data_IF_080118954062
#
_entry.id   IF_080118954062
#
_cell.length_a   1.000
_cell.length_b   1.000
_cell.length_c   1.000
_cell.angle_alpha   90.00
_cell.angle_beta   90.00
_cell.angle_gamma   90.00
#
_symmetry.space_group_name_H-M   'P 1'
#
loop_
_entity.id
_entity.type
_entity.pdbx_description
1 polymer ?
#
# COMPACT_ATOMS: atom_id res chain seq x y z
N UNK A 1 -1.25 -51.88 35.90
CA UNK A 1 -1.34 -50.65 36.79
C UNK A 1 -0.25 -49.96 35.88
N UNK A 2 -0.36 -49.11 35.34
CA UNK A 2 0.90 -48.01 34.40
C UNK A 2 1.35 -47.45 35.35
N UNK A 3 2.26 -46.81 35.37
CA UNK A 3 3.25 -45.87 35.69
C UNK A 3 3.00 -44.55 35.22
N UNK A 4 2.68 -43.58 35.87
CA UNK A 4 2.31 -41.91 35.54
C UNK A 4 3.86 -41.75 34.41
N UNK A 5 3.75 -41.18 33.58
CA UNK A 5 4.41 -39.73 32.64
C UNK A 5 3.95 -38.63 33.76
N UNK A 6 5.08 -37.89 34.08
CA UNK A 6 4.81 -36.32 34.64
C UNK A 6 4.33 -35.96 32.99
N UNK A 7 3.40 -34.68 32.98
CA UNK A 7 3.51 -33.95 32.22
C UNK A 7 3.75 -32.69 32.31
N UNK A 8 5.08 -31.94 31.37
CA UNK A 8 5.77 -31.19 30.99
C UNK A 8 4.98 -30.28 30.48
N UNK A 9 3.91 -29.44 30.91
CA UNK A 9 3.32 -27.98 30.56
C UNK A 9 3.82 -27.18 31.82
N UNK A 10 5.22 -26.84 30.15
CA UNK A 10 5.64 -25.84 30.89
C UNK A 10 5.47 -24.23 30.99
N UNK A 11 5.66 -23.76 32.32
CA UNK A 11 5.39 -22.86 32.94
C UNK A 11 6.29 -21.65 31.92
N UNK A 12 5.52 -20.52 31.31
CA UNK A 12 5.98 -19.47 30.63
C UNK A 12 6.43 -18.72 31.98
N UNK A 13 8.03 -18.22 32.12
CA UNK A 13 8.19 -17.75 33.56
C UNK A 13 7.98 -16.05 33.69
N UNK A 14 7.77 -16.11 34.88
CA UNK A 14 7.64 -14.31 34.82
C UNK A 14 7.90 -13.19 34.67
N UNK A 15 9.14 -13.73 33.53
CA UNK A 15 9.74 -12.75 32.59
C UNK A 15 9.48 -12.56 31.23
N UNK A 16 8.58 -13.50 30.68
CA UNK A 16 8.23 -13.91 29.43
C UNK A 16 6.80 -12.54 29.55
N UNK A 17 6.29 -12.59 30.79
CA UNK A 17 5.23 -11.70 30.81
C UNK A 17 5.07 -10.07 31.20
N UNK A 18 6.29 -9.88 31.15
CA UNK A 18 6.58 -8.28 31.38
C UNK A 18 7.21 -7.83 30.49
N UNK A 19 7.50 -8.38 29.47
CA UNK A 19 8.91 -8.32 28.20
C UNK A 19 7.98 -7.16 27.27
N UNK A 20 8.48 -6.08 27.21
CA UNK A 20 7.96 -5.12 25.83
C UNK A 20 8.29 -5.35 24.49
N UNK A 21 7.43 -4.99 23.61
CA UNK A 21 7.20 -5.67 22.22
C UNK A 21 7.36 -3.93 21.41
N UNK A 22 8.13 -3.90 20.56
CA UNK A 22 7.83 -2.70 19.48
C UNK A 22 6.79 -3.39 18.29
N UNK A 23 5.17 -2.59 18.43
CA UNK A 23 4.07 -3.60 17.69
C UNK A 23 4.11 -2.68 16.60
N UNK A 24 4.21 -2.90 15.58
CA UNK A 24 3.74 -2.74 13.90
C UNK A 24 3.33 -2.85 12.69
N UNK A 25 3.33 -2.50 11.94
CA UNK A 25 2.48 -3.38 10.60
C UNK A 25 3.32 -3.15 9.39
N UNK A 26 3.50 -4.61 9.19
CA UNK A 26 4.12 -4.84 7.64
C UNK A 26 2.61 -5.84 6.42
N UNK A 27 2.89 -5.06 5.20
CA UNK A 27 1.94 -5.73 4.68
C UNK A 27 0.21 -5.84 5.09
N UNK A 28 -0.21 -4.82 5.94
CA UNK A 28 -1.59 -4.72 6.87
C UNK A 28 -1.22 -6.16 7.85
N UNK A 29 -0.46 -6.45 8.50
CA UNK A 29 0.04 -7.73 9.13
C UNK A 29 0.34 -6.73 10.40
N UNK A 30 -0.18 -6.56 12.04
CA UNK A 30 0.24 -6.82 12.78
C UNK A 30 1.73 -7.29 13.49
N UNK A 31 2.99 -6.96 13.63
CA UNK A 31 3.71 -7.64 13.90
C UNK A 31 4.61 -6.74 14.88
N UNK A 32 5.23 -7.94 15.72
CA UNK A 32 6.35 -7.12 16.91
C UNK A 32 7.53 -7.74 16.97
N UNK A 33 8.71 -7.06 17.66
CA UNK A 33 10.19 -7.34 18.06
C UNK A 33 10.01 -7.09 19.25
N UNK A 34 10.78 -7.87 19.99
CA UNK A 34 11.38 -7.63 21.29
C UNK A 34 11.58 -5.74 21.55
N UNK A 35 11.75 -5.31 22.74
CA UNK A 35 12.01 -3.75 22.79
C UNK A 35 13.25 -3.91 22.78
N UNK A 36 13.92 -5.19 23.43
CA UNK A 36 15.83 -5.06 23.74
C UNK A 36 16.07 -5.19 22.21
N UNK A 37 15.68 -5.08 21.11
CA UNK A 37 16.49 -5.57 20.64
C UNK A 37 16.25 -4.72 19.67
N UNK A 38 14.86 -3.35 19.96
CA UNK A 38 15.16 -2.51 18.89
C UNK A 38 15.90 -1.09 19.45
N UNK A 39 16.95 -0.81 18.86
CA UNK A 39 17.90 0.34 18.76
C UNK A 39 17.39 1.40 18.95
N UNK A 40 16.76 1.76 18.24
CA UNK A 40 15.97 3.09 17.61
C UNK A 40 15.15 2.92 16.12
N UNK A 41 13.84 3.82 16.87
CA UNK A 41 13.22 3.98 15.20
C UNK A 41 13.27 5.18 14.66
N UNK A 42 13.64 4.76 13.67
CA UNK A 42 13.81 6.29 12.36
C UNK A 42 13.08 6.46 11.29
N UNK A 43 12.78 7.68 11.26
CA UNK A 43 12.38 8.15 9.51
C UNK A 43 13.93 7.86 8.73
N UNK A 44 13.16 6.85 7.59
CA UNK A 44 14.38 6.02 6.64
C UNK A 44 14.49 7.75 5.74
N UNK A 45 15.96 7.61 5.70
CA UNK A 45 16.81 8.42 4.85
C UNK A 45 16.98 7.63 3.76
N UNK A 46 17.77 8.38 2.35
CA UNK A 46 17.81 7.93 1.63
C UNK A 46 18.45 6.72 1.17
N UNK A 47 17.88 5.57 0.31
CA UNK A 47 17.94 4.24 0.15
C UNK A 47 18.98 4.30 -1.34
N UNK A 48 19.92 3.67 -0.91
CA UNK A 48 20.98 3.33 -2.00
C UNK A 48 21.10 1.71 -1.98
N UNK A 49 20.16 1.46 -3.55
CA UNK A 49 20.25 -0.05 -3.73
C UNK A 49 21.47 -0.07 -3.95
N UNK A 50 21.69 -1.74 -3.35
CA UNK A 50 22.65 -2.79 -3.52
C UNK A 50 22.39 -3.80 -4.69
N UNK A 51 23.43 -4.41 -5.58
CA UNK A 51 23.11 -5.23 -6.58
C UNK A 51 23.49 -6.60 -5.97
N UNK A 52 23.25 -7.54 -6.64
CA UNK A 52 23.80 -9.28 -6.19
C UNK A 52 22.95 -9.81 -4.72
N UNK A 53 22.09 -8.56 -4.07
CA UNK A 53 21.80 -8.89 -2.66
C UNK A 53 20.48 -9.78 -2.64
N UNK A 54 20.05 -10.43 -1.29
CA UNK A 54 19.10 -11.35 -1.45
C UNK A 54 17.82 -10.25 -1.96
N UNK A 55 16.76 -10.54 -2.30
CA UNK A 55 15.65 -9.58 -3.08
C UNK A 55 14.85 -8.77 -1.70
N UNK A 56 15.49 -9.28 -0.61
CA UNK A 56 14.41 -8.52 0.60
C UNK A 56 15.42 -7.74 1.05
N UNK A 57 16.75 -7.04 1.00
CA UNK A 57 17.53 -6.07 0.58
C UNK A 57 17.23 -5.07 0.01
N UNK A 58 16.55 -4.09 0.50
CA UNK A 58 16.32 -2.74 -0.31
C UNK A 58 17.83 -2.11 -0.78
N UNK A 59 18.44 -2.12 0.29
CA UNK A 59 19.64 -1.31 0.34
C UNK A 59 20.71 -1.15 1.13
N UNK A 60 21.63 -0.12 1.25
CA UNK A 60 21.99 0.67 2.51
C UNK A 60 21.45 1.82 2.39
N UNK A 61 22.08 2.27 3.87
CA UNK A 61 21.50 3.42 4.30
C UNK A 61 22.30 3.83 5.39
N UNK A 62 22.75 5.75 4.87
CA UNK A 62 23.44 6.12 6.12
C UNK A 62 22.61 6.91 6.93
N UNK A 63 23.18 6.18 8.51
CA UNK A 63 22.53 6.78 9.83
C UNK A 63 23.57 7.20 10.26
N UNK A 64 23.89 8.85 10.46
CA UNK A 64 24.56 9.46 11.74
C UNK A 64 25.99 8.76 11.02
N UNK A 65 25.94 8.12 10.12
CA UNK A 65 27.63 8.48 9.49
C UNK A 65 28.24 6.94 9.37
N UNK A 66 27.04 6.14 10.05
CA UNK A 66 27.34 4.76 9.87
C UNK A 66 26.74 4.28 8.46
N UNK A 67 27.30 3.37 7.72
CA UNK A 67 26.61 2.61 6.71
C UNK A 67 25.75 1.37 7.04
N UNK A 68 24.01 1.32 7.02
CA UNK A 68 23.61 0.40 7.53
C UNK A 68 22.74 -0.31 6.75
N UNK A 69 22.89 -1.77 6.81
CA UNK A 69 21.87 -2.63 5.69
C UNK A 69 20.49 -3.00 6.14
N UNK A 70 19.55 -2.13 5.01
CA UNK A 70 17.97 -2.17 4.97
C UNK A 70 17.53 -3.14 4.63
N UNK A 71 16.72 -3.76 5.37
CA UNK A 71 15.26 -4.58 4.69
C UNK A 71 14.60 -4.42 4.58
N UNK A 72 13.64 -4.83 3.45
CA UNK A 72 12.24 -4.61 3.61
C UNK A 72 11.18 -5.74 4.25
N UNK A 73 11.03 -5.51 5.32
CA UNK A 73 10.17 -6.53 5.77
C UNK A 73 8.85 -7.46 4.56
N UNK A 74 8.19 -6.25 4.38
CA UNK A 74 7.07 -6.93 3.16
C UNK A 74 7.87 -7.87 2.30
N UNK A 75 9.15 -7.71 1.73
CA UNK A 75 9.66 -8.41 0.88
C UNK A 75 10.15 -9.96 1.67
N UNK A 76 10.63 -9.24 3.00
CA UNK A 76 10.86 -10.86 3.93
C UNK A 76 9.61 -11.91 3.87
N UNK A 77 8.34 -11.29 3.85
CA UNK A 77 6.90 -11.86 3.68
C UNK A 77 6.45 -12.07 2.01
N UNK A 78 7.55 -11.99 1.50
CA UNK A 78 6.98 -12.26 -0.18
C UNK A 78 5.99 -11.27 -0.60
N UNK A 79 5.55 -10.22 0.10
CA UNK A 79 4.84 -9.41 -0.47
C UNK A 79 5.57 -8.11 -1.13
N UNK A 80 4.60 -7.03 -2.38
CA UNK A 80 5.46 -6.10 -2.65
C UNK A 80 5.89 -5.08 -1.82
N UNK A 81 7.01 -4.55 -1.97
CA UNK A 81 7.08 -3.02 -0.98
C UNK A 81 5.96 -2.42 -1.14
N UNK A 82 6.39 -1.49 -0.19
CA UNK A 82 4.90 0.13 -0.23
C UNK A 82 5.30 0.72 -1.76
N UNK A 83 7.05 0.82 -1.83
CA UNK A 83 6.57 1.57 -3.13
C UNK A 83 6.79 0.99 -4.07
N UNK A 84 6.49 -0.67 -4.51
CA UNK A 84 5.65 -1.11 -5.48
C UNK A 84 4.44 -1.30 -5.82
N UNK A 85 4.18 -1.15 -4.51
CA UNK A 85 2.61 -0.75 -4.14
C UNK A 85 1.86 0.29 -5.04
N UNK A 86 2.63 1.56 -4.30
CA UNK A 86 2.56 3.02 -4.65
C UNK A 86 2.95 3.18 -6.29
N UNK A 87 3.68 2.49 -6.65
CA UNK A 87 4.17 2.58 -8.53
C UNK A 87 3.55 1.86 -9.00
N UNK A 88 2.76 0.53 -8.89
CA UNK A 88 1.38 0.05 -9.51
C UNK A 88 -0.01 1.02 -9.63
N UNK A 89 0.17 1.59 -8.10
CA UNK A 89 -1.09 2.29 -8.08
C UNK A 89 -1.06 3.41 -9.35
N UNK A 90 0.11 4.35 -8.96
CA UNK A 90 0.21 5.54 -10.17
C UNK A 90 -0.41 5.38 -11.04
N UNK A 91 0.84 3.93 -12.26
CA UNK A 91 0.45 3.57 -12.95
C UNK A 91 -1.31 3.35 -13.42
N UNK A 92 -1.97 2.41 -12.74
CA UNK A 92 -3.44 2.39 -12.25
C UNK A 92 -3.90 4.25 -12.66
N UNK A 93 -4.12 4.24 -11.98
CA UNK A 93 -4.04 6.38 -12.60
C UNK A 93 -3.95 7.09 -13.59
N UNK A 94 -2.58 6.35 -13.81
CA UNK A 94 -2.02 6.89 -15.51
C UNK A 94 -3.04 6.22 -16.34
N UNK A 95 -3.41 5.22 -16.13
CA UNK A 95 -4.56 4.48 -17.19
C UNK A 95 -5.86 4.97 -16.93
N UNK A 96 -6.18 5.45 -15.92
CA UNK A 96 -7.51 5.64 -15.85
C UNK A 96 -7.83 7.03 -16.31
N UNK A 97 -6.60 8.50 -16.68
CA UNK A 97 -6.35 9.14 -16.78
C UNK A 97 -6.70 8.68 -18.19
N UNK A 98 -5.83 8.46 -18.72
CA UNK A 98 -5.89 8.00 -20.01
C UNK A 98 -7.17 7.53 -21.11
N UNK A 99 -7.77 6.43 -20.23
CA UNK A 99 -9.20 5.94 -20.80
C UNK A 99 -10.37 7.20 -20.85
N UNK A 100 -10.41 8.21 -20.15
CA UNK A 100 -11.04 9.33 -20.34
C UNK A 100 -10.99 10.49 -21.56
N UNK A 101 -9.13 10.56 -21.58
CA UNK A 101 -8.59 11.18 -22.51
C UNK A 101 -8.65 10.91 -24.25
N UNK A 102 -8.54 9.03 -23.75
CA UNK A 102 -9.10 8.51 -25.45
C UNK A 102 -10.76 8.65 -25.49
N UNK A 103 -11.12 8.74 -24.61
CA UNK A 103 -12.78 8.69 -25.03
C UNK A 103 -13.23 10.25 -25.68
N UNK A 104 -12.21 11.27 -24.89
CA UNK A 104 -12.68 12.52 -25.43
C UNK A 104 -12.38 12.51 -27.14
N UNK A 105 -11.31 11.96 -27.15
CA UNK A 105 -10.07 11.99 -28.66
C UNK A 105 -11.25 11.49 -29.41
N UNK A 106 -11.81 10.74 -29.15
CA UNK A 106 -12.62 9.41 -30.28
C UNK A 106 -13.81 10.21 -30.47
N UNK A 107 -14.67 10.95 -29.84
CA UNK A 107 -15.73 11.66 -29.73
C UNK A 107 -15.03 12.63 -30.93
N UNK A 108 -14.09 13.71 -31.08
CA UNK A 108 -13.35 14.85 -31.91
C UNK A 108 -13.49 14.37 -32.86
N UNK A 109 -12.30 13.19 -33.21
CA UNK A 109 -12.21 12.42 -34.37
C UNK A 109 -13.88 11.96 -34.87
N UNK A 110 -14.49 11.46 -34.23
CA UNK A 110 -15.87 11.25 -35.16
C UNK A 110 -16.60 12.58 -35.52
N UNK A 111 -16.79 13.27 -34.73
CA UNK A 111 -17.48 14.88 -35.11
C UNK A 111 -17.09 15.34 -36.26
N UNK A 112 -15.17 15.47 -36.19
CA UNK A 112 -14.65 15.77 -37.45
C UNK A 112 -14.60 15.23 -38.75
N UNK A 113 -14.67 13.95 -38.48
CA UNK A 113 -14.61 12.81 -39.93
C UNK A 113 -16.00 12.75 -40.07
N UNK A 114 -17.42 13.65 -39.25
CA UNK A 114 -18.64 13.50 -39.63
C UNK A 114 -19.50 12.03 -39.71
N UNK A 115 -18.22 10.95 -38.87
CA UNK A 115 -18.77 9.78 -38.56
C UNK A 115 -19.79 9.75 -37.63
N UNK A 116 -20.33 8.27 -37.17
CA UNK A 116 -21.29 7.92 -36.22
C UNK A 116 -20.31 7.93 -34.53
N UNK A 117 -20.95 8.60 -33.90
CA UNK A 117 -20.68 8.63 -32.06
C UNK A 117 -20.19 7.34 -31.97
N UNK A 118 -18.92 6.97 -31.25
CA UNK A 118 -18.64 5.53 -30.75
C UNK A 118 -19.25 5.48 -29.72
N UNK A 119 -19.62 4.46 -29.19
CA UNK A 119 -20.32 3.90 -27.53
C UNK A 119 -19.06 4.27 -26.47
N UNK A 120 -19.47 5.04 -25.84
CA UNK A 120 -18.73 5.19 -24.30
C UNK A 120 -19.01 4.24 -23.21
N UNK A 121 -18.65 3.37 -22.67
CA UNK A 121 -18.40 3.12 -21.33
C UNK A 121 -19.57 3.94 -20.10
N UNK A 122 -20.38 2.97 -19.53
CA UNK A 122 -21.29 3.65 -18.50
C UNK A 122 -19.96 4.19 -17.13
N UNK A 123 -20.57 5.05 -16.66
CA UNK A 123 -19.20 5.69 -15.25
C UNK A 123 -19.02 5.07 -14.61
N UNK A 124 -19.55 3.68 -14.01
CA UNK A 124 -19.44 2.60 -13.25
C UNK A 124 -18.60 1.54 -13.92
N UNK A 125 -18.69 1.29 -15.09
CA UNK A 125 -18.40 0.74 -16.48
C UNK A 125 -16.88 0.43 -16.57
N UNK A 126 -16.05 2.28 -16.60
CA UNK A 126 -14.99 2.64 -16.24
C UNK A 126 -13.93 1.96 -15.62
N UNK A 127 -12.49 2.30 -15.53
CA UNK A 127 -11.74 1.52 -15.09
C UNK A 127 -11.29 2.62 -13.40
N UNK A 128 -11.66 3.95 -13.17
CA UNK A 128 -11.86 4.50 -12.64
C UNK A 128 -13.02 4.23 -11.61
N UNK A 129 -13.94 4.43 -12.30
CA UNK A 129 -15.98 3.75 -11.76
C UNK A 129 -15.68 2.69 -10.90
N UNK A 130 -14.81 1.61 -11.62
CA UNK A 130 -14.80 0.28 -10.98
C UNK A 130 -13.91 0.31 -9.70
N UNK A 131 -12.94 1.15 -9.79
CA UNK A 131 -11.51 0.93 -9.07
C UNK A 131 -12.54 1.70 -7.61
N UNK A 132 -13.51 2.77 -7.50
CA UNK A 132 -13.46 3.49 -6.77
C UNK A 132 -15.24 3.55 -6.30
N UNK A 133 -15.67 2.25 -6.94
CA UNK A 133 -17.42 2.18 -6.50
C UNK A 133 -17.56 2.04 -5.51
N UNK A 134 -17.00 1.48 -4.44
CA UNK A 134 -17.07 1.34 -3.14
C UNK A 134 -16.67 2.36 -2.23
N UNK A 135 -15.81 3.07 -2.74
CA UNK A 135 -15.65 4.38 -2.20
C UNK A 135 -13.86 4.69 -2.55
N UNK A 136 -13.33 5.81 -1.47
CA UNK A 136 -11.71 5.78 -1.46
C UNK A 136 -11.43 5.10 -0.34
N UNK A 137 -10.09 4.27 -0.36
CA UNK A 137 -9.48 3.33 0.86
C UNK A 137 -8.81 5.10 0.97
N UNK A 138 -7.96 4.76 2.09
CA UNK A 138 -6.93 5.64 2.51
C UNK A 138 -7.10 7.07 3.42
N UNK A 139 -6.40 7.95 3.34
CA UNK A 139 -6.40 9.24 4.37
C UNK A 139 -7.10 10.32 3.79
N UNK A 140 -7.67 10.90 4.53
CA UNK A 140 -8.71 12.00 4.25
C UNK A 140 -8.60 12.60 3.05
N UNK A 141 -6.99 12.88 2.76
CA UNK A 141 -6.42 14.05 1.26
C UNK A 141 -6.97 13.28 0.53
N UNK A 142 -6.76 11.70 0.09
CA UNK A 142 -7.00 10.82 -0.83
C UNK A 142 -8.96 11.10 -0.95
N UNK A 143 -9.24 10.90 0.36
CA UNK A 143 -10.80 11.03 0.24
C UNK A 143 -11.42 11.98 -0.54
N UNK A 144 -10.22 13.56 -0.14
CA UNK A 144 -10.95 14.58 -0.99
C UNK A 144 -10.81 14.35 -1.91
N UNK A 145 -9.61 14.15 -3.10
CA UNK A 145 -9.73 14.17 -4.16
C UNK A 145 -10.90 13.28 -4.84
N UNK A 146 -10.70 12.15 -4.80
CA UNK A 146 -11.69 11.03 -5.32
C UNK A 146 -12.90 11.66 -5.37
N UNK A 147 -13.42 12.62 -4.35
CA UNK A 147 -14.88 12.86 -4.09
C UNK A 147 -14.99 14.47 -5.01
N UNK A 148 -14.08 15.15 -5.20
CA UNK A 148 -14.04 16.10 -6.57
C UNK A 148 -14.11 15.54 -8.08
N UNK A 149 -13.41 14.63 -8.03
CA UNK A 149 -13.40 13.84 -9.63
C UNK A 149 -14.95 13.41 -9.90
N UNK A 150 -15.63 12.80 -9.54
CA UNK A 150 -17.04 13.10 -9.98
C UNK A 150 -18.19 13.47 -10.65
N UNK A 151 -18.12 14.58 -10.33
CA UNK A 151 -18.53 16.23 -11.09
C UNK A 151 -17.99 16.12 -12.33
N UNK A 152 -16.89 16.03 -12.55
CA UNK A 152 -16.58 16.45 -14.47
C UNK A 152 -16.12 15.06 -14.38
N UNK A 153 -16.50 13.40 -14.05
CA UNK A 153 -16.29 12.33 -14.49
C UNK A 153 -17.63 12.08 -14.97
N UNK A 154 -18.62 12.21 -14.30
CA UNK A 154 -20.24 11.82 -14.54
C UNK A 154 -20.35 13.29 -15.97
N UNK A 155 -19.58 14.63 -15.76
CA UNK A 155 -19.89 14.95 -16.78
C UNK A 155 -19.14 14.72 -18.45
N UNK A 156 -18.09 13.95 -18.32
CA UNK A 156 -17.70 13.14 -19.31
C UNK A 156 -17.99 12.26 -19.71
N UNK A 157 -18.83 10.97 -19.09
CA UNK A 157 -19.79 9.97 -19.41
C UNK A 157 -21.15 10.78 -20.26
N UNK A 158 -21.81 11.74 -19.68
CA UNK A 158 -22.72 12.13 -20.13
C UNK A 158 -22.45 12.78 -21.41
N UNK A 159 -21.65 13.48 -22.06
CA UNK A 159 -20.63 13.97 -23.15
C UNK A 159 -21.57 13.10 -24.59
N UNK A 160 -21.46 12.24 -24.93
CA UNK A 160 -21.55 11.53 -25.91
C UNK A 160 -23.22 12.08 -26.07
N UNK A 161 -24.37 11.67 -25.06
CA UNK A 161 -25.46 11.99 -25.32
C UNK A 161 -25.82 13.49 -25.85
N UNK A 162 -25.25 14.30 -25.03
CA UNK A 162 -25.49 15.70 -25.47
C UNK A 162 -24.91 15.95 -26.65
N UNK A 163 -23.57 15.59 -27.18
CA UNK A 163 -23.19 15.33 -28.46
C UNK A 163 -24.45 14.80 -29.90
N UNK A 164 -24.78 13.65 -29.10
CA UNK A 164 -25.50 13.15 -30.28
C UNK A 164 -26.96 13.63 -30.15
N UNK A 165 -27.47 14.35 -29.39
CA UNK A 165 -28.94 15.29 -29.72
C UNK A 165 -28.84 16.27 -30.16
N UNK A 166 -27.64 17.28 -30.72
CA UNK A 166 -27.14 18.43 -31.33
C UNK A 166 -26.84 18.02 -32.60
N UNK A 167 -26.44 16.60 -33.11
CA UNK A 167 -25.80 15.94 -34.31
C UNK A 167 -27.45 15.99 -34.91
N UNK A 168 -28.08 15.12 -34.30
CA UNK A 168 -29.50 14.63 -34.57
C UNK A 168 -30.01 15.86 -34.87
N UNK A 169 -29.95 17.08 -34.29
CA UNK A 169 -31.12 18.29 -34.74
C UNK A 169 -29.81 19.05 -35.60
N UNK A 170 -28.87 18.43 -36.34
CA UNK A 170 -28.31 19.23 -37.17
C UNK A 170 -27.24 20.34 -36.80
N UNK A 171 -27.42 20.55 -35.46
CA UNK A 171 -26.19 21.49 -34.92
C UNK A 171 -25.13 21.08 -34.86
N UNK A 172 -23.65 20.69 -35.66
CA UNK A 172 -23.13 20.43 -36.15
C UNK A 172 -21.68 21.43 -35.17
N UNK A 173 -21.96 22.55 -35.36
CA UNK A 173 -21.13 23.50 -34.67
C UNK A 173 -21.19 23.61 -32.99
N UNK A 174 -22.42 23.75 -33.01
CA UNK A 174 -22.21 23.84 -31.16
C UNK A 174 -22.47 22.42 -30.67
N UNK A 175 -22.46 20.93 -31.42
CA UNK A 175 -21.62 20.14 -30.41
C UNK A 175 -19.92 19.77 -30.71
N UNK A 176 -19.40 20.28 -31.86
CA UNK A 176 -17.98 21.09 -31.57
C UNK A 176 -17.73 21.61 -30.43
N UNK A 177 -18.57 23.06 -30.44
CA UNK A 177 -18.66 23.54 -29.11
C UNK A 177 -18.32 23.20 -28.03
N UNK A 178 -19.52 22.20 -28.02
CA UNK A 178 -19.67 21.55 -26.39
C UNK A 178 -18.52 20.34 -26.18
N UNK A 179 -18.14 20.05 -26.97
CA UNK A 179 -16.99 18.87 -26.81
C UNK A 179 -15.24 20.02 -26.58
N UNK A 180 -15.33 20.94 -27.50
CA UNK A 180 -14.41 22.05 -26.84
C UNK A 180 -14.75 22.32 -25.11
N UNK A 181 -15.66 23.38 -25.14
CA UNK A 181 -16.09 22.85 -23.51
C UNK A 181 -15.70 22.23 -22.69
N UNK A 182 -16.09 20.59 -22.97
CA UNK A 182 -15.71 19.83 -22.42
C UNK A 182 -14.17 19.52 -22.29
N UNK A 183 -13.77 19.54 -23.18
CA UNK A 183 -12.04 19.53 -23.21
C UNK A 183 -11.23 20.52 -22.49
N UNK A 184 -12.20 21.84 -21.95
CA UNK A 184 -11.29 22.84 -21.45
C UNK A 184 -11.64 22.97 -20.10
N UNK A 185 -12.69 22.07 -20.03
CA UNK A 185 -13.21 22.40 -18.63
C UNK A 185 -13.10 20.58 -17.67
N UNK A 186 -13.82 19.93 -18.07
CA UNK A 186 -13.91 18.62 -17.88
C UNK A 186 -12.87 17.97 -17.52
N UNK A 187 -12.26 17.88 -19.01
CA UNK A 187 -11.28 16.90 -18.84
C UNK A 187 -9.55 17.35 -18.48
N UNK A 188 -9.48 18.39 -18.64
CA UNK A 188 -8.76 19.69 -18.02
C UNK A 188 -8.77 19.40 -16.24
N UNK A 189 -9.71 19.49 -16.05
CA UNK A 189 -10.22 19.44 -14.44
C UNK A 189 -9.96 18.03 -13.85
N UNK A 190 -10.08 17.04 -14.77
CA UNK A 190 -9.68 15.57 -13.99
C UNK A 190 -7.96 15.38 -14.50
N UNK A 191 -7.59 16.13 -15.72
CA UNK A 191 -5.90 16.12 -15.19
C UNK A 191 -5.64 16.29 -14.12
N UNK A 192 -5.92 17.72 -13.55
CA UNK A 192 -5.39 18.15 -12.71
C UNK A 192 -5.56 17.59 -10.92
N UNK A 193 -7.27 16.64 -11.08
CA UNK A 193 -7.57 16.18 -9.99
C UNK A 193 -6.78 14.36 -10.04
N UNK A 194 -6.16 14.01 -11.05
CA UNK A 194 -5.65 12.85 -11.17
C UNK A 194 -3.81 13.00 -11.07
N UNK A 195 -3.64 13.99 -11.24
CA UNK A 195 -2.11 14.84 -10.43
C UNK A 195 -2.32 15.00 -9.01
N UNK A 196 -3.35 15.33 -8.48
CA UNK A 196 -3.35 15.73 -7.43
C UNK A 196 -3.43 14.50 -6.72
N UNK A 197 -3.75 13.37 -6.59
CA UNK A 197 -4.28 12.26 -6.70
C UNK A 197 -2.87 11.32 -6.75
N UNK A 198 -2.44 11.38 -7.82
CA UNK A 198 -0.71 10.78 -7.59
C UNK A 198 0.36 11.79 -6.74
N UNK A 199 0.34 12.75 -6.59
CA UNK A 199 1.12 13.67 -5.40
C UNK A 199 0.99 13.16 -4.34
N UNK A 200 -0.45 12.97 -3.78
CA UNK A 200 -0.63 13.07 -2.89
C UNK A 200 -0.16 11.07 -2.08
N UNK A 201 -0.49 10.21 -2.86
CA UNK A 201 -0.33 8.97 -2.67
C UNK A 201 2.19 8.70 -2.61
N UNK A 202 2.24 10.46 -3.25
CA UNK A 202 3.97 9.93 -3.09
C UNK A 202 4.14 11.02 -1.89
N UNK A 203 3.83 11.67 -1.37
CA UNK A 203 4.16 12.77 -0.36
C UNK A 203 3.35 12.12 1.08
N UNK A 204 2.37 11.06 1.48
CA UNK A 204 1.91 10.61 1.71
C UNK A 204 2.48 9.85 3.46
N UNK A 205 3.71 9.76 2.29
CA UNK A 205 4.46 8.26 2.97
C UNK A 205 5.24 8.91 3.99
N UNK A 206 5.64 7.93 5.13
CA UNK A 206 6.82 8.09 6.05
C UNK A 206 7.30 6.96 5.74
N UNK A 207 8.16 6.26 5.33
CA UNK A 207 9.03 5.59 5.95
C UNK A 207 9.73 5.42 6.98
N UNK A 208 9.47 4.22 7.60
CA UNK A 208 10.06 4.09 8.99
C UNK A 208 10.61 2.91 9.20
N UNK A 209 12.10 3.05 9.72
CA UNK A 209 12.69 1.64 10.04
C UNK A 209 13.00 1.51 11.27
N UNK A 210 12.84 0.12 11.88
CA UNK A 210 13.49 -0.60 13.08
C UNK A 210 14.80 -0.25 12.86
N UNK A 211 16.05 0.37 13.48
CA UNK A 211 17.01 -0.11 13.62
C UNK A 211 17.29 -1.29 14.97
N UNK A 212 17.62 -2.63 14.19
CA UNK A 212 17.18 -3.74 14.92
C UNK A 212 19.30 -4.45 15.35
N UNK A 213 19.08 -4.94 16.84
CA UNK A 213 20.59 -5.00 17.20
C UNK A 213 20.70 -6.23 17.84
N UNK A 214 21.68 -7.16 17.33
CA UNK A 214 21.88 -8.48 18.00
C UNK A 214 23.54 -8.64 18.06
N UNK A 215 23.68 -9.09 19.68
CA UNK A 215 24.95 -9.62 20.08
C UNK A 215 25.94 -9.82 18.99
N UNK A 216 26.73 -9.62 19.04
CA UNK A 216 28.37 -9.85 18.16
C UNK A 216 27.37 -9.43 16.58
N UNK A 217 26.77 -8.89 15.77
CA UNK A 217 25.80 -8.80 14.98
C UNK A 217 25.92 -6.90 14.46
N UNK A 218 26.53 -6.74 13.53
CA UNK A 218 26.21 -5.41 12.81
C UNK A 218 24.87 -5.00 13.08
N UNK A 219 24.29 -3.79 13.33
CA UNK A 219 23.51 -3.57 13.36
C UNK A 219 22.50 -3.65 11.97
N UNK A 220 21.15 -3.85 11.94
CA UNK A 220 20.21 -3.40 9.95
C UNK A 220 18.79 -2.74 10.38
N UNK A 221 18.76 -2.35 9.25
CA UNK A 221 17.54 -1.10 9.63
C UNK A 221 16.33 -2.33 8.97
N UNK A 222 15.59 -2.48 9.40
CA UNK A 222 14.09 -3.06 9.06
C UNK A 222 12.96 -1.99 8.96
N UNK A 223 12.54 -1.49 7.58
CA UNK A 223 11.81 -1.18 6.98
C UNK A 223 10.00 -1.57 7.17
N UNK A 224 9.52 -0.84 8.35
CA UNK A 224 7.79 -0.93 8.25
C UNK A 224 7.41 -0.61 7.69
N UNK A 225 5.57 -0.61 7.51
CA UNK A 225 4.71 0.21 7.17
C UNK A 225 4.18 1.62 8.10
N UNK A 226 4.20 1.34 9.30
CA UNK A 226 3.79 2.04 10.57
C UNK A 226 4.15 1.16 11.83
N UNK A 227 4.53 2.21 12.77
CA UNK A 227 4.65 1.53 14.17
C UNK A 227 3.65 2.30 14.54
N UNK A 228 2.90 1.40 15.84
CA UNK A 228 1.87 1.01 16.52
C UNK A 228 1.95 1.91 18.00
N UNK A 229 2.62 0.98 18.42
CA UNK A 229 2.56 0.94 20.16
C UNK A 229 4.18 0.29 20.39
N UNK A 230 4.75 0.58 21.64
CA UNK A 230 5.29 -0.34 22.49
C UNK A 230 4.50 -0.97 24.14
N UNK A 231 4.49 -2.07 23.84
CA UNK A 231 3.21 -2.98 24.60
C UNK A 231 4.09 -4.21 25.13
N UNK A 232 3.37 -4.71 26.23
CA UNK A 232 3.19 -5.98 26.62
C UNK A 232 2.26 -6.57 25.63
N UNK A 233 2.50 -8.23 25.35
CA UNK A 233 1.93 -8.85 24.61
C UNK A 233 2.02 -9.98 25.47
N UNK A 234 0.77 -10.67 25.19
CA UNK A 234 -0.27 -11.94 26.18
C UNK A 234 0.49 -13.45 24.52
N UNK A 235 0.96 -14.40 25.11
CA UNK A 235 1.43 -15.66 23.96
C UNK A 235 -0.06 -15.99 24.11
N UNK A 236 -0.42 -16.08 22.48
CA UNK A 236 -1.96 -16.60 22.39
C UNK A 236 -1.97 -18.58 22.72
N UNK A 237 -2.86 -19.26 23.03
CA UNK A 237 -3.40 -20.20 23.07
C UNK A 237 -3.52 -20.76 21.48
N UNK A 238 -2.76 -22.10 21.42
CA UNK A 238 -2.37 -22.32 20.13
C UNK A 238 -3.75 -23.37 19.62
N UNK A 239 -5.25 -22.60 18.77
CA UNK A 239 -6.19 -22.88 17.74
C UNK A 239 -6.62 -21.61 16.86
N UNK A 240 -5.60 -20.29 17.40
CA UNK A 240 -6.48 -19.35 16.50
C UNK A 240 -6.02 -18.49 15.63
N UNK A 241 -4.83 -19.16 15.15
CA UNK A 241 -4.34 -19.01 13.66
C UNK A 241 -4.23 -19.73 12.77
N UNK A 242 -4.32 -19.17 11.55
CA UNK A 242 -4.88 -19.98 10.03
C UNK A 242 -3.80 -18.76 9.34
N UNK A 243 -3.42 -18.17 9.60
CA UNK A 243 -2.07 -17.36 9.32
C UNK A 243 -1.23 -17.90 8.89
N UNK A 244 -0.75 -19.47 9.20
CA UNK A 244 0.49 -19.84 8.65
C UNK A 244 0.33 -20.09 7.17
N UNK A 245 -0.39 -19.63 6.21
CA UNK A 245 -0.44 -19.83 4.91
C UNK A 245 0.15 -18.31 4.31
N UNK A 246 0.48 -17.34 4.94
CA UNK A 246 0.97 -16.08 4.52
C UNK A 246 2.95 -15.72 4.43
N UNK A 247 2.90 -16.25 5.56
CA UNK A 247 4.46 -16.92 6.11
C UNK A 247 5.18 -17.56 5.60
N UNK A 248 6.83 -17.76 5.44
CA UNK A 248 7.44 -18.73 5.54
C UNK A 248 7.61 -18.64 6.83
N UNK A 249 7.06 -19.92 7.49
CA UNK A 249 7.11 -20.36 8.90
C UNK A 249 8.39 -20.21 9.73
N UNK A 250 9.77 -19.77 8.88
CA UNK A 250 10.81 -19.63 9.49
C UNK A 250 10.90 -18.43 10.38
N UNK A 251 10.13 -17.49 10.09
CA UNK A 251 10.35 -15.80 10.30
C UNK A 251 9.45 -15.37 11.87
N UNK A 252 8.61 -16.74 12.00
CA UNK A 252 8.09 -16.54 13.25
C UNK A 252 8.34 -17.02 14.57
N UNK A 253 8.57 -16.48 16.02
CA UNK A 253 8.66 -17.06 16.78
C UNK A 253 7.13 -17.48 17.33
N UNK A 254 6.52 -16.72 17.69
CA UNK A 254 4.92 -17.30 18.35
C UNK A 254 4.12 -16.16 17.71
N UNK A 255 3.17 -16.41 18.35
CA UNK A 255 1.74 -15.72 18.12
C UNK A 255 1.20 -14.93 19.75
N UNK A 256 1.04 -13.60 19.43
CA UNK A 256 0.44 -13.24 21.13
C UNK A 256 -0.89 -12.48 20.55
N UNK A 257 -1.42 -11.24 21.90
CA UNK A 257 -2.41 -11.09 21.58
C UNK A 257 -2.11 -9.62 22.26
N UNK A 258 -2.49 -8.30 21.63
CA UNK A 258 -1.62 -6.92 22.62
C UNK A 258 -3.30 -6.69 24.22
N UNK A 259 -3.41 -5.77 24.54
CA UNK A 259 -4.65 -5.50 25.75
C UNK A 259 -5.80 -5.96 25.09
N UNK A 260 -5.90 -5.45 23.93
CA UNK A 260 -7.03 -5.54 23.01
C UNK A 260 -7.58 -6.65 22.73
N UNK A 261 -6.98 -8.11 23.06
CA UNK A 261 -7.28 -8.89 22.44
C UNK A 261 -6.68 -8.99 20.69
N UNK A 262 -6.42 -8.17 20.57
CA UNK A 262 -5.73 -8.51 18.59
C UNK A 262 -4.47 -9.04 18.65
N UNK A 263 -4.75 -10.18 17.43
CA UNK A 263 -3.54 -10.82 17.10
C UNK A 263 -2.50 -9.84 16.69
N UNK A 264 -0.92 -10.53 17.05
CA UNK A 264 -0.04 -10.41 16.70
C UNK A 264 1.06 -11.11 16.57
N UNK A 265 1.86 -11.08 15.57
CA UNK A 265 3.13 -11.88 14.99
C UNK A 265 4.17 -11.33 15.76
N UNK A 266 4.65 -12.18 16.55
CA UNK A 266 6.42 -11.88 16.86
C UNK A 266 7.40 -12.65 16.14
N UNK A 267 8.27 -11.68 15.94
CA UNK A 267 9.09 -12.02 14.72
C UNK A 267 10.61 -12.57 15.52
N UNK A 268 11.38 -13.21 15.10
CA UNK A 268 12.38 -13.48 16.04
C UNK A 268 13.50 -12.76 15.50
N UNK A 269 14.25 -11.77 15.41
CA UNK A 269 14.94 -11.15 14.81
C UNK A 269 16.34 -11.75 14.18
N UNK A 270 16.72 -12.82 14.89
CA UNK A 270 18.19 -13.18 14.41
C UNK A 270 17.84 -14.15 12.82
N UNK A 271 16.37 -14.37 12.70
CA UNK A 271 15.69 -15.10 11.43
C UNK A 271 16.35 -14.15 10.18
N UNK A 272 15.53 -12.83 10.51
CA UNK A 272 16.37 -11.45 9.65
C UNK A 272 17.79 -11.62 9.40
N UNK A 273 18.34 -11.61 10.28
CA UNK A 273 20.22 -11.86 9.86
C UNK A 273 20.36 -12.95 9.51
N UNK A 274 20.10 -13.84 9.53
CA UNK A 274 19.92 -14.97 8.70
C UNK A 274 19.82 -15.31 7.14
N UNK A 275 18.81 -14.67 6.77
CA UNK A 275 18.17 -14.57 5.63
C UNK A 275 19.31 -13.89 4.80
N UNK A 276 19.95 -12.48 5.21
CA UNK A 276 20.58 -12.01 3.89
C UNK A 276 22.28 -12.57 4.31
N UNK A 277 22.50 -13.43 4.84
CA UNK A 277 23.94 -13.88 5.51
C UNK A 277 24.08 -15.44 4.36
N UNK A 278 22.77 -15.83 3.91
CA UNK A 278 22.79 -16.89 2.84
C UNK A 278 22.84 -16.69 1.36
#
# INVERSE_FOLDING_TARGET
MNPHHPNHAGQATEEEQSQLHVVFTAANQRCAIAHDKVEQMVTLPPVVPVPHTHPAVAGIINLRGAVIGLLDLRAVFGRPSVADEIQGLLMELDDYEREHQDMVAQLSWALESKSALPRLPEPHECGYGRRYADGAQGNQHVQSVISRIDGPHKALHALRGDLERLVRAGDRERAARRLADAQAGDLARMGQLFNELRETYRTGRRDIALVVRLDGMSPMAVQVDSVETVDTLTRANGTEWDGSRNFGSSMIDHIATDREGRLVTVIEPARLFELVAA
#
